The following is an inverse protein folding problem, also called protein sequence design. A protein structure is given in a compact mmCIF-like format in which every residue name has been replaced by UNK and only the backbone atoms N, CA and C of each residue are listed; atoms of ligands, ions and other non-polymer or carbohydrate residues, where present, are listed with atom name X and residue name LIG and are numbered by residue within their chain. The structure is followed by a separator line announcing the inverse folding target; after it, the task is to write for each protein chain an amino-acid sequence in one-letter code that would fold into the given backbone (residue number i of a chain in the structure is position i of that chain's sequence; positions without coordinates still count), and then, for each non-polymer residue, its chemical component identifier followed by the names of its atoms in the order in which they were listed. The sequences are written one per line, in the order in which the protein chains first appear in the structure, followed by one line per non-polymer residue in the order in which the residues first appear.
data_IF_496451921557
#
_entry.id   IF_496451921557
#
_cell.length_a   1.000
_cell.length_b   1.000
_cell.length_c   1.000
_cell.angle_alpha   90.00
_cell.angle_beta   90.00
_cell.angle_gamma   90.00
#
_symmetry.space_group_name_H-M   'P 1'
#
loop_
_entity.id
_entity.type
_entity.pdbx_description
1 polymer ?
#
# COMPACT_ATOMS: atom_id res chain seq x y z
N UNK A 1 -5.24 79.95 -62.38
CA UNK A 1 -4.61 78.99 -62.34
C UNK A 1 -5.53 77.66 -61.29
N UNK A 2 -5.69 77.17 -61.34
CA UNK A 2 -5.97 75.84 -61.15
C UNK A 2 -5.16 75.15 -60.31
N UNK A 3 -5.06 74.55 -58.77
CA UNK A 3 -5.94 72.96 -58.64
C UNK A 3 -6.05 72.99 -57.07
N UNK A 4 -7.28 72.27 -57.08
CA UNK A 4 -7.50 71.89 -55.39
C UNK A 4 -6.76 70.52 -55.23
N UNK A 5 -6.30 70.04 -53.87
CA UNK A 5 -6.04 68.00 -53.62
C UNK A 5 -6.44 68.51 -52.50
N UNK A 6 -7.75 67.30 -52.09
CA UNK A 6 -8.20 67.03 -50.53
C UNK A 6 -7.12 65.67 -50.57
N UNK A 7 -6.92 66.07 -49.34
CA UNK A 7 -5.88 64.51 -48.27
C UNK A 7 -6.62 63.91 -47.77
N UNK A 8 -6.84 62.39 -48.68
CA UNK A 8 -7.64 61.41 -48.15
C UNK A 8 -6.93 60.63 -47.33
N UNK A 9 -7.41 60.52 -46.23
CA UNK A 9 -7.73 58.84 -45.24
C UNK A 9 -7.97 57.42 -46.12
N UNK A 10 -6.92 57.24 -45.63
CA UNK A 10 -7.35 55.71 -45.57
C UNK A 10 -6.95 55.30 -44.83
N UNK A 11 -7.96 54.03 -44.14
CA UNK A 11 -7.24 52.91 -43.27
C UNK A 11 -6.58 52.09 -43.24
N UNK A 12 -5.39 51.82 -43.24
CA UNK A 12 -4.99 49.85 -43.50
C UNK A 12 -5.39 49.13 -42.13
N UNK A 13 -6.61 48.36 -42.37
CA UNK A 13 -6.47 47.08 -41.41
C UNK A 13 -5.74 45.70 -42.02
N UNK A 14 -5.18 45.03 -41.80
CA UNK A 14 -5.58 43.32 -41.13
C UNK A 14 -4.33 42.68 -40.76
N UNK A 15 -4.49 41.83 -39.79
CA UNK A 15 -4.11 40.56 -39.47
C UNK A 15 -1.95 40.77 -38.36
N UNK A 16 -2.50 40.95 -37.51
CA UNK A 16 -1.36 39.97 -36.93
C UNK A 16 -1.89 39.17 -35.90
N UNK A 17 -3.13 39.10 -35.30
CA UNK A 17 -4.41 38.59 -34.43
C UNK A 17 -4.14 36.85 -34.37
N UNK A 18 -3.67 36.18 -35.44
CA UNK A 18 -3.09 34.76 -35.69
C UNK A 18 -2.13 33.91 -35.11
N UNK A 19 -0.94 34.62 -34.88
CA UNK A 19 0.22 33.88 -34.30
C UNK A 19 0.20 34.00 -32.63
N UNK A 20 -0.29 34.97 -32.24
CA UNK A 20 -0.23 35.41 -30.74
C UNK A 20 -1.90 34.58 -30.02
N UNK A 21 -2.24 34.15 -30.95
CA UNK A 21 -3.75 33.21 -29.69
C UNK A 21 -3.25 31.51 -30.06
N UNK A 22 -2.57 31.24 -31.07
CA UNK A 22 -2.40 30.15 -31.15
C UNK A 22 -0.90 29.40 -29.72
N UNK A 23 0.18 30.55 -29.83
CA UNK A 23 0.92 30.15 -28.95
C UNK A 23 0.24 30.48 -27.25
N UNK A 24 -0.92 31.54 -27.25
CA UNK A 24 -1.44 31.42 -25.88
C UNK A 24 -2.35 30.49 -25.63
N UNK A 25 -2.86 29.60 -26.34
CA UNK A 25 -3.40 28.21 -26.57
C UNK A 25 -2.51 27.40 -25.84
N UNK A 26 -1.16 26.95 -26.70
CA UNK A 26 -0.60 26.51 -26.31
C UNK A 26 0.14 26.56 -24.91
N UNK A 27 0.61 27.23 -24.36
CA UNK A 27 1.15 27.95 -23.35
C UNK A 27 0.13 27.67 -22.09
N UNK A 28 -1.49 27.87 -22.53
CA UNK A 28 -2.26 27.30 -21.45
C UNK A 28 -2.57 26.07 -20.90
N UNK A 29 -2.14 25.22 -22.33
CA UNK A 29 -2.51 23.95 -22.09
C UNK A 29 -1.19 23.05 -21.52
N UNK A 30 0.15 23.64 -21.96
CA UNK A 30 0.83 22.85 -21.06
C UNK A 30 1.37 23.32 -19.66
N UNK A 31 0.23 24.22 -19.17
CA UNK A 31 0.44 25.19 -17.93
C UNK A 31 -0.33 24.24 -17.51
N UNK A 32 -1.94 23.86 -17.84
CA UNK A 32 -2.45 23.01 -17.06
C UNK A 32 -2.27 21.18 -16.68
N UNK A 33 -1.07 20.97 -18.00
CA UNK A 33 -1.23 19.65 -18.15
C UNK A 33 0.28 19.36 -17.13
N UNK A 34 1.24 20.19 -17.19
CA UNK A 34 2.23 20.76 -15.88
C UNK A 34 1.62 20.26 -14.43
N UNK A 35 0.55 21.44 -14.46
CA UNK A 35 0.18 22.23 -12.90
C UNK A 35 -0.33 20.30 -12.55
N UNK A 36 -1.03 19.37 -13.54
CA UNK A 36 -2.04 18.52 -13.40
C UNK A 36 -0.74 17.47 -13.00
N UNK A 37 0.15 17.34 -13.74
CA UNK A 37 1.09 16.11 -13.54
C UNK A 37 1.54 16.51 -12.53
N UNK A 38 2.18 18.14 -11.65
CA UNK A 38 2.37 17.89 -10.57
C UNK A 38 1.75 17.88 -9.18
N UNK A 39 0.74 18.20 -10.01
CA UNK A 39 -0.07 17.83 -8.51
C UNK A 39 -0.49 16.08 -8.37
N UNK A 40 -0.58 15.91 -9.51
CA UNK A 40 -0.57 13.82 -9.65
C UNK A 40 0.24 13.47 -9.09
N UNK A 41 1.90 14.19 -9.30
CA UNK A 41 3.00 13.43 -8.51
C UNK A 41 3.04 13.93 -7.26
N UNK A 42 2.38 15.18 -6.38
CA UNK A 42 2.59 15.54 -5.38
C UNK A 42 1.55 14.63 -4.49
N UNK A 43 0.57 14.32 -4.91
CA UNK A 43 -1.19 13.80 -4.74
C UNK A 43 -0.13 11.93 -3.81
N UNK A 44 0.60 11.54 -4.69
CA UNK A 44 1.55 10.02 -4.68
C UNK A 44 2.68 10.21 -4.21
N UNK A 45 3.46 11.39 -3.94
CA UNK A 45 4.34 11.75 -2.74
C UNK A 45 3.72 11.42 -0.87
N UNK A 46 2.53 12.75 -1.44
CA UNK A 46 1.97 12.58 0.24
C UNK A 46 1.79 11.14 0.75
N UNK A 47 1.48 10.26 -0.04
CA UNK A 47 0.85 8.39 0.18
C UNK A 47 2.17 8.01 0.76
N UNK A 48 3.38 8.18 -0.15
CA UNK A 48 4.74 7.79 0.03
C UNK A 48 5.05 7.84 1.61
N UNK A 49 4.82 8.96 2.51
CA UNK A 49 5.71 9.76 3.43
C UNK A 49 5.30 9.04 4.74
N UNK A 50 4.12 8.61 5.02
CA UNK A 50 3.55 8.56 6.14
C UNK A 50 3.54 7.13 6.70
N UNK A 51 4.32 7.00 8.11
CA UNK A 51 5.10 6.11 8.72
C UNK A 51 4.01 4.91 9.04
N UNK A 52 3.96 3.90 8.29
CA UNK A 52 2.66 2.51 8.29
C UNK A 52 3.12 1.95 9.31
N UNK A 53 1.99 1.75 10.00
CA UNK A 53 2.29 1.23 11.67
C UNK A 53 2.21 0.20 11.42
N UNK A 54 2.60 -1.20 11.61
CA UNK A 54 2.39 -2.54 11.29
C UNK A 54 1.37 -3.33 11.81
N UNK A 55 1.14 -2.71 12.94
CA UNK A 55 -0.01 -3.47 13.40
C UNK A 55 -1.76 -2.66 14.01
N UNK A 56 -2.73 -2.76 13.32
CA UNK A 56 -4.05 -2.30 13.71
C UNK A 56 -4.92 -2.44 14.49
N UNK A 57 -5.48 -1.98 15.63
CA UNK A 57 -6.62 -2.32 16.14
C UNK A 57 -7.90 -2.45 15.34
N UNK A 58 -9.04 -3.01 15.91
CA UNK A 58 -10.09 -3.19 14.94
C UNK A 58 -10.88 -1.76 15.03
N UNK A 59 -10.86 -1.12 15.84
CA UNK A 59 -11.73 0.50 15.69
C UNK A 59 -10.71 1.24 15.01
N UNK A 60 -9.31 0.96 14.45
CA UNK A 60 -8.21 2.22 13.45
C UNK A 60 -8.95 1.42 12.24
N UNK A 61 -8.82 0.09 11.79
CA UNK A 61 -9.33 -0.24 10.68
C UNK A 61 -10.76 -0.44 10.29
N UNK A 62 -11.79 -0.02 11.09
CA UNK A 62 -12.96 0.23 10.95
C UNK A 62 -12.86 1.73 10.79
N UNK A 63 -11.98 2.41 11.02
CA UNK A 63 -11.89 3.82 10.62
C UNK A 63 -11.32 4.21 9.28
N UNK A 64 -10.30 3.28 9.44
CA UNK A 64 -9.34 3.52 8.02
C UNK A 64 -9.71 2.66 6.61
N UNK A 65 -11.41 1.75 7.04
CA UNK A 65 -11.74 1.16 5.54
C UNK A 65 -13.07 1.79 5.75
N UNK A 66 -13.33 2.54 6.69
CA UNK A 66 -15.03 3.03 6.54
C UNK A 66 -15.88 1.99 6.58
N UNK A 67 -15.57 0.89 7.50
CA UNK A 67 -17.01 0.09 7.79
C UNK A 67 -17.35 -0.07 8.77
N UNK A 68 -18.11 -0.17 9.87
CA UNK A 68 -18.45 -0.34 11.15
C UNK A 68 -17.56 -2.09 11.52
N UNK A 69 -17.19 -2.02 12.93
CA UNK A 69 -16.58 -3.04 13.62
C UNK A 69 -17.21 -4.40 13.01
N UNK A 70 -18.62 -4.58 13.46
CA UNK A 70 -19.74 -5.54 13.92
C UNK A 70 -19.46 -6.59 12.16
N UNK A 71 -18.76 -5.92 10.77
CA UNK A 71 -19.07 -6.04 9.50
C UNK A 71 -17.86 -6.66 9.35
N UNK A 72 -17.02 -5.84 10.04
CA UNK A 72 -15.25 -6.63 9.94
C UNK A 72 -15.44 -8.04 10.74
N UNK A 73 -15.88 -7.97 11.85
CA UNK A 73 -15.93 -9.54 12.36
C UNK A 73 -16.88 -10.02 11.74
N UNK A 74 -17.52 -9.92 11.02
CA UNK A 74 -18.57 -10.58 9.90
C UNK A 74 -18.16 -11.18 8.74
N UNK A 75 -17.19 -10.25 8.27
CA UNK A 75 -16.05 -10.45 6.86
C UNK A 75 -14.98 -11.84 7.62
N UNK A 76 -14.67 -11.96 8.76
CA UNK A 76 -13.50 -12.61 9.51
C UNK A 76 -14.52 -13.77 9.14
N UNK A 77 -15.62 -14.16 9.78
CA UNK A 77 -16.42 -15.71 9.46
C UNK A 77 -16.48 -15.81 8.18
N UNK A 78 -16.63 -15.19 7.19
CA UNK A 78 -16.58 -15.35 6.03
C UNK A 78 -15.66 -15.74 5.25
N UNK A 79 -14.29 -14.76 5.20
CA UNK A 79 -13.28 -15.57 4.43
C UNK A 79 -12.34 -15.24 5.38
N UNK A 80 -11.90 -16.87 4.69
CA UNK A 80 -10.66 -17.53 5.86
C UNK A 80 -9.44 -17.22 4.99
N UNK A 81 -9.40 -16.53 4.45
CA UNK A 81 -8.14 -15.47 3.48
C UNK A 81 -8.14 -14.17 5.17
N UNK A 82 -9.18 -13.85 5.92
CA UNK A 82 -8.94 -13.02 6.51
C UNK A 82 -8.94 -13.35 8.07
N UNK A 83 -7.60 -13.65 8.65
CA UNK A 83 -7.40 -14.54 9.97
C UNK A 83 -6.65 -13.40 10.60
N UNK A 84 -7.45 -12.43 11.07
CA UNK A 84 -6.72 -11.44 12.51
C UNK A 84 -6.50 -12.36 13.13
N UNK A 85 -5.01 -11.68 13.72
CA UNK A 85 -4.37 -12.07 15.01
C UNK A 85 -5.20 -11.62 16.39
N UNK A 86 -5.07 -12.97 17.53
CA UNK A 86 -5.69 -12.02 18.59
C UNK A 86 -4.19 -11.77 19.57
N UNK A 87 -4.24 -10.98 20.50
CA UNK A 87 -3.02 -10.22 21.43
C UNK A 87 -3.26 -11.40 22.45
N UNK A 88 -2.27 -10.87 23.23
CA UNK A 88 -2.42 -12.06 24.87
C UNK A 88 -3.86 -11.48 25.54
N UNK A 89 -4.29 -10.03 25.76
CA UNK A 89 -5.49 -9.45 25.76
C UNK A 89 -6.47 -10.00 25.24
N UNK A 90 -6.35 -10.87 24.24
CA UNK A 90 -8.03 -11.44 23.62
C UNK A 90 -8.50 -10.42 22.54
N UNK A 91 -7.35 -9.30 22.38
CA UNK A 91 -7.99 -7.91 21.27
C UNK A 91 -7.56 -8.27 19.55
N UNK A 92 -8.35 -8.43 18.52
CA UNK A 92 -8.05 -8.12 17.21
C UNK A 92 -7.06 -7.42 17.34
N UNK A 93 -5.88 -7.74 16.31
CA UNK A 93 -5.07 -6.71 15.81
C UNK A 93 -4.63 -7.77 14.20
N UNK A 94 -4.51 -6.28 13.23
CA UNK A 94 -4.94 -6.77 11.64
C UNK A 94 -3.54 -5.90 11.54
N UNK A 95 -2.64 -7.16 10.44
CA UNK A 95 -1.38 -6.91 9.37
C UNK A 95 -1.70 -5.56 8.61
N UNK A 96 -0.99 -5.13 8.01
CA UNK A 96 -1.09 -4.44 6.11
C UNK A 96 -1.98 -5.32 5.33
N UNK A 97 -1.25 -6.71 5.60
CA UNK A 97 -1.81 -7.96 4.20
C UNK A 97 -3.50 -8.30 4.93
N UNK A 98 -3.94 -7.93 6.04
CA UNK A 98 -4.96 -7.96 6.26
C UNK A 98 -6.23 -6.78 6.03
N UNK A 99 -5.42 -5.92 5.80
CA UNK A 99 -5.54 -4.44 5.78
C UNK A 99 -6.38 -4.27 4.11
N UNK A 100 -4.90 -4.78 3.30
CA UNK A 100 -5.69 -5.31 1.63
C UNK A 100 -6.15 -6.15 1.46
N UNK A 101 -6.44 -7.39 2.31
CA UNK A 101 -7.89 -8.14 1.58
C UNK A 101 -9.37 -7.80 2.78
N UNK A 102 -9.15 -7.08 3.36
CA UNK A 102 -10.29 -5.74 3.87
C UNK A 102 -10.85 -5.15 2.89
N UNK A 103 -9.85 -4.15 2.16
CA UNK A 103 -9.87 -3.20 0.78
C UNK A 103 -10.47 -4.05 -0.14
N UNK A 104 -9.73 -5.13 -0.93
CA UNK A 104 -10.29 -5.74 -1.84
C UNK A 104 -11.56 -6.01 -1.66
N UNK A 105 -12.20 -6.89 -0.53
CA UNK A 105 -13.52 -7.43 0.06
C UNK A 105 -14.83 -6.15 0.01
N UNK A 106 -14.60 -4.92 0.61
CA UNK A 106 -14.82 -3.74 0.47
C UNK A 106 -15.33 -3.57 -1.24
N UNK A 107 -14.15 -3.22 -2.30
CA UNK A 107 -14.60 -3.04 -3.19
C UNK A 107 -15.46 -3.84 -4.04
N UNK A 108 -15.42 -5.22 -4.00
CA UNK A 108 -15.92 -6.56 -4.30
C UNK A 108 -17.16 -6.05 -3.90
N UNK A 109 -17.77 -6.25 -2.39
CA UNK A 109 -19.05 -5.98 -2.40
C UNK A 109 -20.03 -4.82 -2.59
N UNK A 110 -19.50 -4.03 -2.44
CA UNK A 110 -19.78 -2.06 -2.22
C UNK A 110 -19.60 -1.32 -3.79
N UNK A 111 -18.62 -1.75 -5.03
CA UNK A 111 -18.31 -1.20 -5.66
C UNK A 111 -19.06 -2.46 -6.87
N UNK A 112 -18.76 -3.38 -6.72
CA UNK A 112 -18.87 -4.62 -8.06
C UNK A 112 -19.97 -4.97 -7.63
N UNK A 113 -20.27 -5.27 -6.61
CA UNK A 113 -21.99 -5.67 -5.83
C UNK A 113 -22.04 -7.22 -6.00
N UNK A 114 -20.73 -8.23 -6.06
CA UNK A 114 -20.63 -9.31 -5.83
C UNK A 114 -21.29 -10.11 -4.71
N UNK A 115 -21.55 -11.26 -4.97
CA UNK A 115 -22.33 -11.96 -3.57
C UNK A 115 -21.21 -12.19 -2.81
N UNK A 116 -21.43 -12.79 -1.65
CA UNK A 116 -20.25 -13.39 -0.94
C UNK A 116 -19.37 -14.31 -1.25
N UNK A 117 -20.08 -15.30 -2.04
CA UNK A 117 -19.44 -16.75 -2.86
C UNK A 117 -18.61 -15.91 -4.14
N UNK A 118 -18.89 -15.04 -4.53
CA UNK A 118 -18.21 -14.90 -6.04
C UNK A 118 -17.14 -13.61 -5.18
N UNK A 119 -17.22 -13.12 -4.42
CA UNK A 119 -16.19 -12.05 -3.65
C UNK A 119 -14.91 -12.88 -3.14
N UNK A 120 -15.58 -14.78 -2.69
CA UNK A 120 -14.43 -15.21 -2.46
C UNK A 120 -13.92 -15.91 -3.21
N UNK A 121 -14.32 -16.52 -4.20
CA UNK A 121 -13.64 -16.57 -5.15
C UNK A 121 -12.86 -15.80 -6.05
N UNK A 122 -13.48 -14.68 -6.35
CA UNK A 122 -12.07 -13.66 -6.58
C UNK A 122 -11.06 -13.36 -6.07
N UNK A 123 -11.56 -13.19 -4.87
CA UNK A 123 -10.44 -13.30 -3.45
C UNK A 123 -9.26 -14.13 -3.76
N UNK A 124 -9.54 -15.26 -3.19
CA UNK A 124 -8.75 -16.54 -3.62
C UNK A 124 -7.73 -16.01 -5.28
N UNK A 125 -8.48 -15.95 -6.49
CA UNK A 125 -7.74 -15.36 -7.38
C UNK A 125 -6.60 -14.22 -7.13
N UNK A 126 -7.24 -13.53 -6.48
CA UNK A 126 -6.40 -12.61 -6.29
C UNK A 126 -4.82 -13.07 -5.73
N UNK A 127 -5.35 -13.60 -4.69
CA UNK A 127 -4.26 -13.93 -3.44
C UNK A 127 -3.86 -15.30 -3.06
N UNK A 128 -4.10 -15.97 -4.13
CA UNK A 128 -3.54 -17.50 -4.36
C UNK A 128 -2.37 -17.56 -5.05
N UNK A 129 -1.13 -17.38 -4.94
CA UNK A 129 -0.07 -17.46 -5.33
C UNK A 129 0.65 -18.07 -4.03
N UNK A 130 0.78 -19.20 -4.60
CA UNK A 130 1.60 -21.02 -4.28
C UNK A 130 2.65 -20.14 -3.21
N UNK A 131 2.45 -19.99 -1.80
CA UNK A 131 3.43 -20.08 -0.66
C UNK A 131 4.18 -21.47 -0.76
N UNK A 132 4.80 -22.19 -1.40
CA UNK A 132 5.80 -23.37 -1.76
C UNK A 132 6.28 -23.30 -0.35
N UNK A 133 6.17 -24.33 0.20
CA UNK A 133 6.84 -24.98 1.80
C UNK A 133 5.75 -24.99 2.86
N UNK A 134 5.14 -25.45 3.74
CA UNK A 134 6.36 -26.97 4.26
C UNK A 134 4.91 -28.15 3.99
N UNK A 135 4.85 -29.38 3.59
CA UNK A 135 4.54 -30.50 4.03
C UNK A 135 5.17 -31.19 5.29
N UNK A 136 4.30 -30.98 6.43
CA UNK A 136 4.84 -31.86 7.40
C UNK A 136 4.38 -31.45 8.72
N UNK A 137 3.49 -31.64 9.78
CA UNK A 137 3.12 -32.46 11.01
C UNK A 137 1.70 -32.84 10.97
N UNK A 138 1.41 -34.03 10.49
CA UNK A 138 1.23 -34.76 11.87
C UNK A 138 0.42 -34.54 12.63
N UNK A 139 -0.98 -34.70 12.70
CA UNK A 139 -1.68 -36.31 13.14
C UNK A 139 -0.99 -36.55 14.36
N UNK A 140 -1.72 -36.12 15.93
CA UNK A 140 -1.82 -36.60 17.11
C UNK A 140 -2.52 -36.00 17.93
N UNK A 141 -4.58 -36.47 17.83
CA UNK A 141 -5.15 -36.37 18.74
C UNK A 141 -5.17 -37.69 19.30
N UNK A 142 -4.19 -38.37 20.33
CA UNK A 142 -4.42 -38.87 21.37
C UNK A 142 -3.32 -39.52 22.44
N UNK A 143 -3.57 -38.82 23.41
CA UNK A 143 -2.95 -38.80 25.23
C UNK A 143 -1.63 -38.61 25.45
N UNK A 144 -1.40 -38.02 26.64
CA UNK A 144 -0.65 -38.00 27.84
C UNK A 144 0.38 -37.13 27.59
N UNK A 145 0.67 -35.97 28.67
CA UNK A 145 1.03 -36.78 29.69
C UNK A 145 2.43 -35.35 29.91
N UNK A 146 2.61 -34.33 30.38
CA UNK A 146 3.78 -33.77 31.69
C UNK A 146 4.55 -32.30 31.07
N UNK A 147 5.02 -31.53 31.67
CA UNK A 147 5.33 -30.18 31.62
C UNK A 147 6.05 -29.54 30.78
N UNK A 148 6.13 -28.53 30.58
CA UNK A 148 7.24 -27.42 30.33
C UNK A 148 6.70 -25.69 30.09
N UNK A 149 7.25 -25.18 31.00
CA UNK A 149 7.17 -23.74 31.09
C UNK A 149 7.07 -22.86 30.36
N UNK A 150 6.24 -21.43 29.80
CA UNK A 150 6.42 -20.82 28.75
C UNK A 150 6.74 -19.49 28.49
N UNK A 151 8.34 -19.61 27.89
CA UNK A 151 9.01 -18.03 27.54
C UNK A 151 8.42 -18.28 26.11
N UNK A 152 8.79 -16.92 25.98
CA UNK A 152 7.94 -16.20 24.85
C UNK A 152 9.25 -15.63 23.38
N UNK A 153 8.13 -15.93 22.38
CA UNK A 153 8.96 -15.03 21.19
C UNK A 153 10.43 -15.45 20.42
N UNK A 154 10.35 -15.63 19.05
CA UNK A 154 9.76 -14.67 18.60
C UNK A 154 9.34 -15.20 16.84
N UNK A 155 8.93 -14.76 15.86
CA UNK A 155 8.40 -14.67 14.42
C UNK A 155 8.79 -13.19 13.72
N UNK A 156 9.81 -13.19 13.21
CA UNK A 156 10.12 -12.51 12.14
C UNK A 156 11.29 -12.95 11.35
N UNK A 157 11.37 -13.39 9.64
CA UNK A 157 11.59 -13.03 8.92
C UNK A 157 12.38 -14.42 8.13
N UNK A 158 12.39 -14.91 7.28
CA UNK A 158 12.36 -15.76 6.22
C UNK A 158 14.05 -16.80 6.60
N UNK A 159 14.10 -18.04 6.83
CA UNK A 159 15.03 -18.66 5.66
C UNK A 159 16.20 -18.19 5.13
N UNK A 160 17.19 -18.54 5.41
CA UNK A 160 18.77 -18.72 5.37
C UNK A 160 19.27 -17.39 5.81
N UNK A 161 19.41 -16.24 5.16
CA UNK A 161 20.07 -15.01 5.12
C UNK A 161 20.40 -14.44 6.04
N UNK A 162 19.18 -14.31 7.29
CA UNK A 162 19.17 -14.09 9.20
C UNK A 162 20.42 -14.64 9.62
N UNK A 163 20.57 -16.45 8.97
CA UNK A 163 21.53 -17.33 9.87
C UNK A 163 23.23 -16.83 9.36
N UNK A 164 22.96 -16.40 7.69
CA UNK A 164 24.40 -15.95 7.35
C UNK A 164 25.23 -14.88 8.00
N UNK A 165 23.68 -13.56 7.73
CA UNK A 165 24.74 -12.47 8.65
C UNK A 165 24.56 -12.48 10.27
N UNK A 166 23.83 -13.58 11.18
CA UNK A 166 24.17 -13.61 12.63
C UNK A 166 25.46 -14.30 12.42
N UNK A 167 25.94 -15.66 11.85
CA UNK A 167 27.17 -15.99 11.80
C UNK A 167 28.32 -15.23 11.65
N UNK A 168 28.31 -14.17 10.83
CA UNK A 168 29.25 -13.44 10.27
C UNK A 168 29.68 -12.16 11.23
N UNK A 169 28.68 -11.59 12.03
CA UNK A 169 28.46 -10.56 13.15
C UNK A 169 29.12 -11.44 14.12
N UNK A 170 28.59 -12.94 14.94
CA UNK A 170 29.22 -13.04 15.56
C UNK A 170 30.93 -14.03 15.32
N UNK A 171 31.58 -13.87 14.03
CA UNK A 171 32.61 -14.19 13.97
C UNK A 171 33.52 -12.88 14.08
N UNK A 172 32.83 -12.12 13.20
CA UNK A 172 33.39 -10.64 13.51
C UNK A 172 33.82 -10.35 15.28
N UNK A 173 32.84 -10.56 16.48
CA UNK A 173 32.82 -10.11 17.69
C UNK A 173 34.09 -10.93 17.85
N UNK A 174 34.26 -12.35 17.72
CA UNK A 174 34.64 -13.26 18.18
C UNK A 174 36.10 -12.62 18.20
N UNK A 175 36.31 -12.43 16.87
CA UNK A 175 37.79 -12.09 16.72
C UNK A 175 38.54 -10.50 17.31
N UNK A 176 37.12 -9.52 17.31
CA UNK A 176 37.46 -8.32 18.31
C UNK A 176 37.78 -8.44 19.81
N UNK A 177 37.17 -9.78 20.36
CA UNK A 177 37.14 -10.09 21.63
C UNK A 177 38.52 -10.72 21.87
N UNK A 178 39.37 -11.43 21.33
CA UNK A 178 40.34 -12.05 21.11
C UNK A 178 41.70 -11.51 20.69
N UNK A 179 41.82 -10.09 19.81
CA UNK A 179 42.35 -8.85 19.62
C UNK A 179 42.27 -8.02 21.40
N UNK A 180 41.04 -7.90 21.82
CA UNK A 180 41.58 -7.37 23.19
C UNK A 180 41.91 -8.51 24.20
N UNK A 181 41.95 -9.79 24.20
CA UNK A 181 42.81 -10.51 25.38
C UNK A 181 44.32 -10.46 24.96
N UNK A 182 44.52 -10.08 23.90
CA UNK A 182 45.94 -10.10 23.45
C UNK A 182 46.23 -9.03 23.71
N UNK A 183 45.93 -8.16 23.96
CA UNK A 183 46.05 -6.13 24.47
C UNK A 183 46.52 -6.52 25.77
#
# INVERSE_FOLDING_TARGET
MQLKAEVFFRPFVQNEKCKITSIVIIFGNYTNFLLHLYFKTLLRFSIITKMQKLYYTISEVSKIVDEPQYVLRYWEKEFPLLKPKKNRAGNRIYSERDLEIVRAIKTMLREQKLSTKGTLEELYRMFDKPKKITAKTQQERTKSKSEVIPKEQSLFGDSYENKIILREIRNSLKTILEIAKNL
#
